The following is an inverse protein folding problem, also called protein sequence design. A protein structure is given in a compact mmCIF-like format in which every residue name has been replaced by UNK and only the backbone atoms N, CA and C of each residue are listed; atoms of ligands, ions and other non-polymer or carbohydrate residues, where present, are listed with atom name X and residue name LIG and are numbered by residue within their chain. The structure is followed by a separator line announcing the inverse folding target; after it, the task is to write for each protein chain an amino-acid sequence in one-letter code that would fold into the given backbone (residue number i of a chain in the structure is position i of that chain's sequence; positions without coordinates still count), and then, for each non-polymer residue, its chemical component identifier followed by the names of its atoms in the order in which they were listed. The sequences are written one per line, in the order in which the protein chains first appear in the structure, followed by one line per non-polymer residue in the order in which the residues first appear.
data_IF_908742691986
#
_entry.id   IF_908742691986
#
_cell.length_a   1.000
_cell.length_b   1.000
_cell.length_c   1.000
_cell.angle_alpha   90.00
_cell.angle_beta   90.00
_cell.angle_gamma   90.00
#
_symmetry.space_group_name_H-M   'P 1'
#
loop_
_entity.id
_entity.type
_entity.pdbx_description
1 polymer ?
#
# COMPACT_ATOMS: atom_id res chain seq x y z
N UNK A 1 21.89 -10.91 -13.80
CA UNK A 1 22.05 -11.56 -15.18
C UNK A 1 22.90 -10.74 -16.42
N UNK A 2 24.08 -11.66 -17.13
CA UNK A 2 24.44 -10.35 -17.77
C UNK A 2 24.57 -10.88 -19.25
N UNK A 3 23.77 -9.90 -19.60
CA UNK A 3 23.34 -9.77 -21.40
C UNK A 3 24.69 -10.15 -22.23
N UNK A 4 24.59 -11.61 -22.55
CA UNK A 4 26.22 -11.04 -23.44
C UNK A 4 25.69 -10.32 -24.75
N UNK A 5 26.55 -9.56 -24.57
CA UNK A 5 25.73 -8.41 -26.55
C UNK A 5 26.63 -9.33 -27.19
N UNK A 6 25.65 -9.55 -28.39
CA UNK A 6 26.14 -10.06 -29.68
C UNK A 6 27.10 -9.18 -30.45
N UNK A 7 28.37 -9.82 -30.44
CA UNK A 7 29.48 -9.80 -30.73
C UNK A 7 29.50 -9.14 -32.54
N UNK A 8 29.54 -8.08 -32.86
CA UNK A 8 30.17 -7.13 -34.25
C UNK A 8 29.60 -8.61 -35.84
N UNK A 9 29.21 -9.73 -35.43
CA UNK A 9 28.53 -10.19 -37.10
C UNK A 9 27.30 -9.98 -37.78
N UNK A 10 27.63 -8.87 -36.95
CA UNK A 10 26.49 -8.05 -38.50
C UNK A 10 26.79 -7.08 -39.46
N UNK A 11 27.74 -7.53 -39.49
CA UNK A 11 28.91 -6.07 -40.05
C UNK A 11 29.16 -6.38 -41.18
N UNK A 12 28.56 -7.07 -41.97
CA UNK A 12 29.13 -7.27 -43.36
C UNK A 12 28.60 -6.27 -44.71
N UNK A 13 27.30 -5.71 -44.28
CA UNK A 13 26.63 -4.66 -45.35
C UNK A 13 25.65 -3.44 -44.87
N UNK A 14 25.76 -2.71 -43.75
CA UNK A 14 25.01 -2.27 -43.66
C UNK A 14 24.87 -1.26 -41.94
N UNK A 15 26.76 -1.32 -41.82
CA UNK A 15 27.38 -1.07 -40.43
C UNK A 15 27.58 -0.04 -39.36
N UNK A 16 27.36 1.32 -39.46
CA UNK A 16 27.14 2.39 -38.57
C UNK A 16 25.55 2.57 -38.32
N UNK A 17 25.31 3.43 -39.09
CA UNK A 17 23.89 4.35 -38.50
C UNK A 17 22.43 3.07 -38.06
N UNK A 18 22.71 1.62 -38.49
CA UNK A 18 21.58 0.64 -38.00
C UNK A 18 22.13 0.19 -36.86
N UNK A 19 23.61 0.38 -36.61
CA UNK A 19 24.30 -0.05 -35.13
C UNK A 19 23.61 0.95 -34.05
N UNK A 20 23.84 2.24 -34.15
CA UNK A 20 23.94 3.30 -33.21
C UNK A 20 22.33 3.12 -33.02
N UNK A 21 21.66 3.13 -33.95
CA UNK A 21 20.44 3.24 -33.39
C UNK A 21 19.48 1.96 -32.49
N UNK A 22 20.32 0.22 -33.35
CA UNK A 22 19.85 -0.40 -32.44
C UNK A 22 20.82 -0.35 -30.67
N UNK A 23 21.63 0.29 -30.53
CA UNK A 23 22.35 0.55 -29.46
C UNK A 23 21.76 1.95 -28.78
N UNK A 24 20.96 2.62 -29.26
CA UNK A 24 20.52 4.13 -28.66
C UNK A 24 19.35 3.36 -28.18
N UNK A 25 18.36 2.58 -28.58
CA UNK A 25 17.43 1.78 -28.70
C UNK A 25 17.25 0.87 -26.98
N UNK A 26 18.68 0.11 -26.93
CA UNK A 26 18.55 -0.70 -26.54
C UNK A 26 19.03 -0.14 -25.05
N UNK A 27 19.85 1.27 -25.39
CA UNK A 27 20.26 2.38 -23.77
C UNK A 27 18.87 2.33 -22.78
N UNK A 28 17.93 2.72 -24.19
CA UNK A 28 16.45 3.48 -23.80
C UNK A 28 15.86 2.87 -22.79
N UNK A 29 15.82 1.72 -24.01
CA UNK A 29 15.03 0.25 -23.07
C UNK A 29 15.69 -0.39 -21.85
N UNK A 30 17.35 -0.10 -21.52
CA UNK A 30 17.66 -0.14 -20.20
C UNK A 30 17.36 0.70 -19.24
N UNK A 31 17.48 2.24 -19.34
CA UNK A 31 17.10 3.32 -18.76
C UNK A 31 15.73 2.81 -18.08
N UNK A 32 14.68 2.90 -19.01
CA UNK A 32 13.02 2.65 -19.15
C UNK A 32 13.03 1.64 -18.19
N UNK A 33 14.07 0.02 -18.12
CA UNK A 33 13.92 -1.26 -17.48
C UNK A 33 13.64 -0.49 -15.81
N UNK A 34 15.18 0.05 -15.53
CA UNK A 34 15.62 0.50 -14.45
C UNK A 34 14.32 1.31 -13.94
N UNK A 35 14.26 2.40 -14.13
CA UNK A 35 13.33 3.45 -14.03
C UNK A 35 11.80 2.47 -13.10
N UNK A 36 11.44 1.58 -13.73
CA UNK A 36 10.50 0.72 -13.81
C UNK A 36 10.49 -0.04 -12.60
N UNK A 37 12.28 -0.46 -12.22
CA UNK A 37 12.48 -1.30 -11.29
C UNK A 37 12.66 -0.39 -10.21
N UNK A 38 13.04 1.19 -10.12
CA UNK A 38 12.61 1.84 -9.23
C UNK A 38 11.71 2.08 -7.80
N UNK A 39 10.96 2.32 -9.22
CA UNK A 39 9.77 2.86 -8.78
C UNK A 39 9.08 1.22 -8.09
N UNK A 40 9.18 0.23 -8.34
CA UNK A 40 8.57 -1.01 -7.96
C UNK A 40 8.68 -1.24 -6.59
N UNK A 41 10.51 -0.93 -6.46
CA UNK A 41 10.94 -0.82 -4.89
C UNK A 41 10.23 0.29 -4.28
N UNK A 42 10.15 1.31 -4.85
CA UNK A 42 9.21 2.63 -4.02
C UNK A 42 7.77 2.05 -3.61
N UNK A 43 6.93 1.54 -4.84
CA UNK A 43 5.73 1.19 -4.64
C UNK A 43 5.55 -0.21 -3.16
N UNK A 44 6.72 -1.35 -3.48
CA UNK A 44 6.84 -2.18 -2.62
C UNK A 44 7.15 -1.50 -1.35
N UNK A 45 7.62 -0.46 -0.74
CA UNK A 45 8.20 0.24 0.60
C UNK A 45 6.65 0.73 0.64
N UNK A 46 5.90 1.59 0.04
CA UNK A 46 4.64 2.14 0.32
C UNK A 46 3.68 1.20 0.82
N UNK A 47 3.50 0.08 0.01
CA UNK A 47 2.53 -1.10 0.32
C UNK A 47 2.77 -1.01 1.81
N UNK A 48 4.27 -1.27 2.35
CA UNK A 48 4.66 -1.92 3.54
C UNK A 48 4.00 -0.79 4.36
N UNK A 49 4.50 0.68 4.07
CA UNK A 49 3.98 1.58 5.29
C UNK A 49 2.58 1.94 5.31
N UNK A 50 1.77 1.49 4.46
CA UNK A 50 0.47 1.50 4.22
C UNK A 50 0.08 0.53 5.24
N UNK A 51 0.13 -0.43 5.06
CA UNK A 51 -0.17 -2.00 6.02
C UNK A 51 0.36 -1.70 7.30
N UNK A 52 1.41 -1.22 7.70
CA UNK A 52 1.75 -1.03 9.15
C UNK A 52 0.60 0.20 9.65
N UNK A 53 0.30 1.12 9.20
CA UNK A 53 -0.43 2.22 9.58
C UNK A 53 -1.63 1.92 9.70
N UNK A 54 -2.67 0.81 8.84
CA UNK A 54 -3.79 0.19 8.83
C UNK A 54 -3.77 -0.73 10.32
N UNK A 55 -2.94 -1.52 10.27
CA UNK A 55 -2.85 -2.45 11.70
C UNK A 55 -3.16 -1.78 12.96
N UNK A 56 -2.15 -0.49 13.11
CA UNK A 56 -2.14 0.51 14.21
C UNK A 56 -3.21 1.12 14.08
N UNK A 57 -3.97 1.62 13.24
CA UNK A 57 -5.51 2.32 13.13
C UNK A 57 -6.20 1.17 13.60
N UNK A 58 -6.76 -0.18 13.28
CA UNK A 58 -6.81 -1.05 13.73
C UNK A 58 -7.03 -1.61 15.22
N UNK A 59 -5.94 -1.64 15.41
CA UNK A 59 -5.85 -1.82 16.40
C UNK A 59 -6.28 -1.05 17.71
N UNK A 60 -6.15 0.42 17.38
CA UNK A 60 -6.24 1.58 18.25
C UNK A 60 -8.29 1.50 17.98
N UNK A 61 -8.69 1.26 17.27
CA UNK A 61 -10.03 1.26 16.98
C UNK A 61 -10.85 0.41 17.58
N UNK A 62 -10.00 -0.88 17.73
CA UNK A 62 -10.35 -2.12 19.04
C UNK A 62 -10.46 -1.49 20.13
N UNK A 63 -9.22 -0.97 20.69
CA UNK A 63 -9.39 -0.48 21.81
C UNK A 63 -10.50 0.27 22.56
N UNK A 64 -10.41 1.39 21.42
CA UNK A 64 -11.86 2.28 21.66
C UNK A 64 -13.20 1.77 21.86
N UNK A 65 -13.24 1.03 20.96
CA UNK A 65 -14.58 0.23 20.97
C UNK A 65 -14.63 -0.81 22.54
N UNK A 66 -13.84 -1.23 22.57
CA UNK A 66 -13.69 -1.94 23.89
C UNK A 66 -13.75 -1.22 25.27
N UNK A 67 -13.17 -0.25 25.61
CA UNK A 67 -13.79 0.96 26.32
C UNK A 67 -14.62 1.58 26.10
N UNK A 68 -15.21 1.62 25.37
CA UNK A 68 -16.68 2.51 24.69
C UNK A 68 -17.69 1.24 25.28
N UNK A 69 -17.32 0.45 25.38
CA UNK A 69 -18.46 -0.98 25.55
C UNK A 69 -18.21 -1.00 27.28
N UNK A 70 -16.79 -0.84 27.77
CA UNK A 70 -16.78 -0.76 29.30
C UNK A 70 -17.71 0.33 29.91
N UNK A 71 -17.20 1.72 29.23
CA UNK A 71 -18.20 2.26 29.42
C UNK A 71 -19.69 2.42 29.95
N UNK A 72 -20.19 1.96 28.60
CA UNK A 72 -22.00 1.75 28.61
C UNK A 72 -21.93 0.80 29.63
N UNK A 73 -21.32 -0.23 29.58
CA UNK A 73 -21.21 -1.12 30.92
C UNK A 73 -21.31 -1.15 32.17
N UNK A 74 -20.57 -0.01 32.60
CA UNK A 74 -20.28 0.73 34.16
C UNK A 74 -21.77 1.20 33.80
N UNK A 75 -22.17 3.01 32.87
CA UNK A 75 -23.34 3.59 32.76
C UNK A 75 -24.13 2.79 32.85
N UNK A 76 -24.62 1.35 32.30
CA UNK A 76 -26.32 0.94 32.75
C UNK A 76 -26.29 0.37 34.05
N UNK A 77 -25.07 0.11 35.03
CA UNK A 77 -25.40 0.06 35.68
C UNK A 77 -25.78 1.13 37.20
N UNK A 78 -25.83 2.26 36.45
CA UNK A 78 -26.72 3.39 36.88
C UNK A 78 -27.77 3.71 36.29
N UNK A 79 -28.86 4.17 36.94
CA UNK A 79 -30.02 4.52 36.20
C UNK A 79 -30.01 5.81 34.97
N UNK A 80 -28.90 5.56 34.12
CA UNK A 80 -28.35 6.14 32.67
C UNK A 80 -29.51 5.59 31.49
N UNK A 81 -30.27 6.10 30.56
CA UNK A 81 -30.87 5.14 29.97
C UNK A 81 -30.25 5.35 28.92
N UNK A 82 -28.93 4.38 28.17
CA UNK A 82 -28.46 4.32 26.94
C UNK A 82 -28.62 2.85 26.81
N UNK A 83 -28.37 2.67 25.41
CA UNK A 83 -28.19 1.37 24.76
C UNK A 83 -27.56 1.57 23.67
N UNK A 84 -26.65 0.55 23.21
CA UNK A 84 -25.77 0.13 22.25
C UNK A 84 -26.89 -0.60 21.24
N UNK A 85 -27.25 0.14 19.81
CA UNK A 85 -27.93 -0.83 18.80
C UNK A 85 -27.15 -0.35 17.42
N UNK A 86 -26.24 -0.95 17.10
CA UNK A 86 -25.75 -1.29 15.65
C UNK A 86 -24.61 -0.70 15.75
N UNK A 87 -23.97 -0.76 16.87
CA UNK A 87 -22.51 -0.51 17.61
C UNK A 87 -22.51 1.28 17.57
N UNK A 88 -23.56 2.00 17.91
CA UNK A 88 -23.59 3.12 18.33
C UNK A 88 -24.36 3.68 19.54
N UNK A 89 -23.85 4.25 20.29
CA UNK A 89 -24.84 4.58 21.56
C UNK A 89 -25.40 5.73 21.39
N UNK A 90 -26.82 5.10 21.75
CA UNK A 90 -28.45 6.08 21.94
C UNK A 90 -28.81 6.15 23.06
N UNK A 91 -29.15 7.15 23.11
CA UNK A 91 -30.02 7.40 24.58
C UNK A 91 -31.37 6.40 24.49
N UNK A 92 -31.65 6.31 25.52
CA UNK A 92 -33.28 5.45 25.94
C UNK A 92 -33.99 6.39 26.83
N UNK A 93 -35.78 6.36 26.75
CA UNK A 93 -36.48 7.06 27.74
C UNK A 93 -36.52 6.82 28.90
N UNK A 94 -36.07 7.48 29.69
CA UNK A 94 -36.30 7.14 31.05
C UNK A 94 -37.82 6.59 31.49
N UNK A 95 -37.78 4.77 32.29
CA UNK A 95 -39.55 4.52 32.69
C UNK A 95 -40.57 3.52 31.91
N UNK A 96 -40.37 2.28 33.34
CA UNK A 96 -41.71 2.29 33.54
C UNK A 96 -41.19 2.56 35.01
#
# INVERSE_FOLDING_TARGET
MSIKLFTNELSAVYDAPLREMLISNFVITQDTFNDILDNQATIEHRQSDIKETQTTIESKIRVQDENMHELVNILTKYDVPLAIVDGKVVETEEGE
#
